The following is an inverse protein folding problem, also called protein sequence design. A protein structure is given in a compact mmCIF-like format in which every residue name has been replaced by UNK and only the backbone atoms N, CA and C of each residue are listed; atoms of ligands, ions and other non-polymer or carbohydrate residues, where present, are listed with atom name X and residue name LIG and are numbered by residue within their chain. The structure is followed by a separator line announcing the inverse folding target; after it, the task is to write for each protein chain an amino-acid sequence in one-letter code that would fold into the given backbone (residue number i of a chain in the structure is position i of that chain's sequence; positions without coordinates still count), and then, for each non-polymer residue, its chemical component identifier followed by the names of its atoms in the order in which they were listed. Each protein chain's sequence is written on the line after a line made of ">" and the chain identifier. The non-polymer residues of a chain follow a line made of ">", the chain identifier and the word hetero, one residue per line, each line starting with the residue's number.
data_IF_833034657009
#
_entry.id   IF_833034657009
#
_cell.length_a   1.000
_cell.length_b   1.000
_cell.length_c   1.000
_cell.angle_alpha   90.00
_cell.angle_beta   90.00
_cell.angle_gamma   90.00
#
_symmetry.space_group_name_H-M   'P 1'
#
loop_
_entity.id
_entity.type
_entity.pdbx_description
1 polymer ?
#
# COMPACT_ATOMS: atom_id res chain seq x y z
N UNK A 1 2.60 -14.82 -1.78
CA UNK A 1 1.15 -14.95 -0.72
C UNK A 1 0.18 -14.79 -1.26
N UNK A 2 -0.91 -14.88 -1.10
CA UNK A 2 -2.87 -14.96 -2.21
C UNK A 2 -3.18 -14.42 -0.80
N UNK A 3 -3.93 -12.81 -1.28
CA UNK A 3 -5.06 -12.57 -0.56
C UNK A 3 -6.15 -11.90 -1.36
N UNK A 4 -7.45 -12.18 -0.55
CA UNK A 4 -8.82 -12.25 -1.20
C UNK A 4 -9.55 -10.44 -0.12
N UNK A 5 -9.93 -9.45 -0.83
CA UNK A 5 -10.26 -8.16 -0.22
C UNK A 5 -11.45 -8.50 0.71
N UNK A 6 -11.21 -8.13 2.05
CA UNK A 6 -12.31 -8.42 2.60
C UNK A 6 -13.49 -7.85 3.00
N UNK A 7 -13.54 -5.94 2.37
CA UNK A 7 -14.35 -4.76 2.52
C UNK A 7 -15.00 -4.87 1.06
N UNK A 8 -14.79 -5.75 -0.12
CA UNK A 8 -15.60 -5.45 -1.32
C UNK A 8 -16.00 -7.21 -1.87
N UNK A 9 -15.77 -8.15 -0.96
CA UNK A 9 -16.23 -9.67 -0.94
C UNK A 9 -17.78 -9.87 -1.59
N UNK A 10 -18.77 -8.96 -0.78
CA UNK A 10 -20.25 -9.09 -1.24
C UNK A 10 -20.31 -8.05 -3.12
N UNK A 11 -19.59 -7.28 -3.65
CA UNK A 11 -19.55 -5.89 -4.18
C UNK A 11 -19.27 -6.40 -5.66
N UNK A 12 -18.15 -6.89 -5.69
CA UNK A 12 -17.97 -7.56 -6.68
C UNK A 12 -18.08 -9.13 -7.43
N UNK A 13 -18.34 -8.87 -9.02
CA UNK A 13 -18.60 -10.36 -9.30
C UNK A 13 -17.38 -11.71 -9.61
N UNK A 14 -16.25 -10.69 -9.54
CA UNK A 14 -15.09 -11.17 -9.65
C UNK A 14 -14.20 -11.09 -8.35
N UNK A 15 -13.74 -12.43 -7.90
CA UNK A 15 -12.70 -12.17 -6.63
C UNK A 15 -11.74 -12.22 -7.47
N UNK A 16 -10.94 -11.11 -7.46
CA UNK A 16 -9.12 -10.97 -7.69
C UNK A 16 -8.55 -10.94 -6.57
N UNK A 17 -7.42 -11.91 -6.97
CA UNK A 17 -6.40 -12.25 -5.82
C UNK A 17 -5.70 -11.17 -5.79
N UNK A 18 -4.90 -10.65 -4.53
CA UNK A 18 -4.00 -9.96 -4.70
C UNK A 18 -2.92 -10.65 -4.49
N UNK A 19 -1.71 -10.86 -5.20
CA UNK A 19 -0.61 -11.20 -5.15
C UNK A 19 0.17 -10.24 -4.99
N UNK A 20 1.14 -10.32 -3.65
CA UNK A 20 2.38 -9.35 -3.37
C UNK A 20 3.42 -10.61 -3.84
N UNK A 21 4.46 -9.64 -4.16
CA UNK A 21 5.98 -10.22 -4.36
C UNK A 21 6.68 -9.46 -3.23
N UNK A 22 6.86 -10.94 -2.33
CA UNK A 22 8.04 -10.35 -1.05
C UNK A 22 9.56 -10.11 -1.24
N UNK A 23 10.33 -8.93 -1.26
CA UNK A 23 11.73 -8.40 -1.93
C UNK A 23 12.60 -9.57 -0.28
N UNK A 24 13.24 -9.21 -0.59
CA UNK A 24 14.24 -9.53 0.47
C UNK A 24 14.20 -9.05 2.01
N UNK A 25 13.79 -7.54 1.41
CA UNK A 25 13.97 -6.75 3.06
C UNK A 25 12.64 -6.99 3.55
N UNK A 26 11.53 -7.48 3.45
CA UNK A 26 10.26 -7.52 3.58
C UNK A 26 10.64 -8.79 4.10
N UNK A 27 11.22 -9.78 3.71
CA UNK A 27 11.53 -10.98 4.31
C UNK A 27 12.17 -11.18 5.32
N UNK A 28 13.41 -10.33 5.07
CA UNK A 28 13.85 -10.00 6.82
C UNK A 28 12.79 -9.02 8.04
N UNK A 29 12.37 -8.32 7.73
CA UNK A 29 11.21 -8.01 8.59
C UNK A 29 10.43 -9.00 8.91
N UNK A 30 9.63 -10.09 7.88
CA UNK A 30 8.65 -11.08 8.40
C UNK A 30 9.66 -12.02 9.41
N UNK A 31 10.68 -12.64 9.23
CA UNK A 31 11.92 -13.10 9.69
C UNK A 31 12.14 -12.51 11.46
N UNK A 32 12.07 -11.45 11.52
CA UNK A 32 12.84 -11.00 12.31
C UNK A 32 11.28 -10.39 13.38
N UNK A 33 9.97 -10.47 12.86
CA UNK A 33 9.13 -9.95 13.85
C UNK A 33 7.89 -10.74 14.01
N UNK A 34 8.28 -11.47 12.49
CA UNK A 34 6.55 -12.40 12.30
C UNK A 34 6.85 -13.91 13.23
N UNK A 35 5.43 -14.11 13.17
CA UNK A 35 5.25 -15.83 13.89
C UNK A 35 6.24 -16.70 13.39
N UNK A 36 7.10 -17.56 14.61
CA UNK A 36 7.63 -18.47 13.94
C UNK A 36 7.44 -20.24 13.43
N UNK A 37 5.98 -20.12 14.07
CA UNK A 37 4.97 -21.11 12.96
C UNK A 37 4.80 -20.56 11.64
N UNK A 38 4.75 -20.64 10.48
CA UNK A 38 5.10 -20.81 9.26
C UNK A 38 3.22 -21.68 8.47
N UNK A 39 2.28 -22.10 9.46
CA UNK A 39 1.20 -22.52 8.84
C UNK A 39 0.46 -22.01 8.12
N UNK A 40 -0.12 -22.59 6.82
CA UNK A 40 -1.17 -21.73 6.29
C UNK A 40 -2.29 -21.34 6.71
N UNK A 41 -2.72 -21.60 8.05
CA UNK A 41 -3.77 -20.69 8.70
C UNK A 41 -3.40 -20.01 9.92
N UNK A 42 -1.86 -19.84 9.82
CA UNK A 42 -1.46 -18.66 10.83
C UNK A 42 -1.04 -17.56 10.68
N UNK A 43 -1.30 -16.17 11.01
CA UNK A 43 -1.08 -15.00 10.73
C UNK A 43 0.53 -15.07 10.51
N UNK A 44 1.02 -13.54 9.46
CA UNK A 44 2.36 -13.43 9.29
C UNK A 44 3.18 -12.56 10.47
N UNK A 45 2.05 -11.79 11.44
CA UNK A 45 2.46 -11.59 12.73
C UNK A 45 1.36 -11.91 13.76
N UNK A 46 2.26 -11.45 15.66
CA UNK A 46 1.84 -12.53 16.41
C UNK A 46 0.76 -11.51 16.48
N UNK A 47 -0.20 -10.61 16.01
CA UNK A 47 -1.16 -9.58 16.65
C UNK A 47 -2.68 -10.18 16.45
N UNK A 48 -3.01 -11.26 15.63
CA UNK A 48 -4.21 -12.01 15.66
C UNK A 48 -4.23 -13.56 16.22
N UNK A 49 -4.94 -14.17 16.95
CA UNK A 49 -4.66 -15.87 16.76
C UNK A 49 -5.59 -16.63 16.40
N UNK A 50 -6.60 -16.31 15.63
CA UNK A 50 -7.69 -16.59 14.77
C UNK A 50 -8.52 -17.14 15.42
N UNK A 51 -8.95 -16.75 16.19
CA UNK A 51 -10.07 -17.33 17.48
C UNK A 51 -11.09 -16.26 17.67
N UNK A 52 -10.42 -15.14 17.24
CA UNK A 52 -11.27 -13.48 17.07
C UNK A 52 -12.33 -13.59 16.33
N UNK A 53 -13.61 -12.91 17.28
CA UNK A 53 -14.80 -12.86 16.54
C UNK A 53 -14.69 -11.46 15.32
N UNK A 54 -15.25 -11.22 14.78
CA UNK A 54 -14.94 -9.98 13.33
C UNK A 54 -14.86 -8.90 14.08
N UNK A 55 -15.93 -8.61 15.15
CA UNK A 55 -15.59 -7.20 16.02
C UNK A 55 -14.28 -7.37 16.69
N UNK A 56 -14.16 -8.11 17.44
CA UNK A 56 -12.35 -7.95 17.88
C UNK A 56 -11.41 -8.22 17.24
N UNK A 57 -11.17 -8.80 15.66
CA UNK A 57 -10.72 -8.47 14.83
C UNK A 57 -10.56 -7.26 14.24
N UNK A 58 -11.52 -6.78 14.04
CA UNK A 58 -12.06 -5.53 13.63
C UNK A 58 -11.08 -4.24 14.73
N UNK A 59 -11.38 -4.25 16.04
CA UNK A 59 -11.20 -3.58 17.04
C UNK A 59 -9.28 -3.71 17.37
N UNK A 60 -9.03 -5.15 16.97
CA UNK A 60 -7.19 -5.38 17.01
C UNK A 60 -6.34 -4.64 15.65
N UNK A 61 -6.87 -4.73 14.73
CA UNK A 61 -7.01 -4.39 13.64
C UNK A 61 -6.95 -2.40 13.79
N UNK A 62 -7.53 -1.82 14.28
CA UNK A 62 -8.37 -0.57 14.34
C UNK A 62 -6.20 0.35 15.41
N UNK A 63 -6.58 -0.74 16.26
CA UNK A 63 -5.83 -0.85 17.48
C UNK A 63 -4.19 -1.16 16.93
N UNK A 64 -3.69 -1.81 16.24
CA UNK A 64 -2.26 -1.95 15.20
C UNK A 64 -2.15 -0.66 14.60
N UNK A 65 -3.19 -0.39 13.74
CA UNK A 65 -2.65 1.04 12.46
C UNK A 65 -2.76 2.19 13.36
N UNK A 66 -3.69 2.39 14.62
CA UNK A 66 -3.63 3.67 15.50
C UNK A 66 -1.76 3.47 15.89
N UNK A 67 -1.16 2.38 16.75
CA UNK A 67 0.20 2.23 16.66
C UNK A 67 0.84 2.54 15.79
N UNK A 68 0.73 2.09 14.73
CA UNK A 68 1.82 2.34 13.35
C UNK A 68 1.81 3.66 13.01
N UNK A 69 0.56 4.06 12.83
CA UNK A 69 0.89 6.03 12.68
C UNK A 69 1.17 6.72 13.68
N UNK A 70 1.18 6.41 14.90
CA UNK A 70 2.05 7.27 15.96
C UNK A 70 3.13 7.26 16.13
N UNK A 71 4.04 5.76 16.10
CA UNK A 71 5.37 5.52 15.75
C UNK A 71 6.19 6.45 14.51
N UNK A 72 5.06 6.38 13.03
CA UNK A 72 5.38 6.50 11.47
C UNK A 72 5.28 8.62 12.23
N UNK A 73 4.53 9.24 12.68
CA UNK A 73 4.59 10.53 13.23
C UNK A 73 5.91 11.25 13.92
N UNK A 74 6.35 9.88 15.17
CA UNK A 74 7.38 10.34 15.18
C UNK A 74 8.74 10.40 14.54
N UNK A 75 8.59 9.44 14.20
CA UNK A 75 9.72 9.10 12.53
C UNK A 75 9.65 10.37 11.72
N UNK A 76 8.77 10.52 11.47
CA UNK A 76 8.74 11.42 10.44
C UNK A 76 9.57 13.14 11.36
N UNK A 77 8.52 13.08 11.79
CA UNK A 77 8.90 14.42 13.20
C UNK A 77 10.50 14.74 13.07
N UNK A 78 11.44 13.70 13.45
CA UNK A 78 12.68 13.25 14.03
C UNK A 78 13.48 13.23 12.33
N UNK A 79 13.07 13.21 11.22
CA UNK A 79 13.18 13.53 9.90
C UNK A 79 12.96 14.91 9.14
N UNK A 80 12.00 15.56 9.60
CA UNK A 80 11.57 17.15 9.35
C UNK A 80 10.70 16.49 8.33
N UNK A 81 9.61 15.60 8.13
CA UNK A 81 8.95 15.19 6.91
C UNK A 81 7.57 14.82 7.74
N UNK A 82 6.46 15.44 7.70
CA UNK A 82 5.31 15.44 8.00
C UNK A 82 4.68 14.76 7.42
N UNK A 83 2.96 14.50 7.80
CA UNK A 83 1.75 13.73 7.20
C UNK A 83 2.18 12.50 6.90
N UNK A 84 3.19 11.73 7.09
CA UNK A 84 3.89 9.93 7.28
C UNK A 84 2.43 9.67 8.05
N UNK A 85 1.45 8.09 6.87
CA UNK A 85 1.05 7.19 7.78
C UNK A 85 0.61 6.06 7.33
N UNK A 86 0.08 4.63 7.03
CA UNK A 86 0.05 3.90 6.44
C UNK A 86 -0.25 3.99 5.11
N UNK A 87 -1.34 5.35 4.82
CA UNK A 87 -1.74 5.58 3.91
C UNK A 87 -0.82 6.19 2.88
N UNK A 88 -0.05 7.38 3.22
CA UNK A 88 0.85 7.83 3.11
C UNK A 88 1.86 6.30 2.07
N UNK A 89 2.24 5.79 2.55
CA UNK A 89 3.07 4.42 2.08
C UNK A 89 2.51 3.73 0.98
N UNK A 90 0.94 3.53 0.77
CA UNK A 90 0.42 3.08 -0.15
C UNK A 90 0.56 3.83 -1.27
N UNK A 91 0.41 5.58 -0.91
CA UNK A 91 0.56 6.68 -2.22
C UNK A 91 1.88 6.36 -2.68
N UNK A 92 3.06 6.21 -1.78
CA UNK A 92 4.70 6.07 -2.23
C UNK A 92 4.82 5.22 -3.15
N UNK A 93 3.84 3.84 -2.54
CA UNK A 93 4.26 2.83 -3.77
C UNK A 93 4.10 3.14 -5.18
N UNK A 94 2.65 3.58 -5.10
CA UNK A 94 2.19 4.15 -6.40
C UNK A 94 2.81 5.05 -7.20
N UNK A 95 2.69 5.97 -6.28
CA UNK A 95 3.68 7.17 -7.02
C UNK A 95 5.53 6.63 -7.93
N UNK A 96 6.17 5.69 -6.91
CA UNK A 96 7.66 5.56 -7.01
C UNK A 96 7.21 4.28 -8.12
N UNK A 97 6.47 3.59 -8.58
CA UNK A 97 5.81 2.73 -9.56
C UNK A 97 5.49 3.30 -10.87
N UNK A 98 4.62 4.55 -10.38
CA UNK A 98 4.40 5.53 -11.90
C UNK A 98 6.11 6.00 -12.56
N UNK A 99 6.09 6.47 -11.76
CA UNK A 99 7.93 7.49 -12.39
C UNK A 99 9.09 6.13 -12.65
N UNK A 100 8.42 5.11 -12.32
CA UNK A 100 9.76 3.87 -12.63
C UNK A 100 8.74 3.10 -14.31
N UNK A 101 7.89 4.35 -14.93
CA UNK A 101 7.11 3.95 -15.61
C UNK A 101 6.26 2.15 -15.98
N UNK A 102 5.70 2.06 -14.79
CA UNK A 102 4.90 1.43 -14.71
C UNK A 102 3.63 1.62 -15.66
N UNK A 103 2.66 0.38 -15.95
CA UNK A 103 1.64 0.87 -16.55
C UNK A 103 0.55 0.67 -15.34
N UNK A 104 -0.59 1.87 -15.62
CA UNK A 104 -1.63 1.98 -14.43
C UNK A 104 -2.42 0.71 -14.36
N UNK A 105 -2.29 -0.24 -15.46
CA UNK A 105 -3.12 -1.75 -15.38
C UNK A 105 -2.43 -2.15 -14.23
N UNK A 106 -1.66 -2.60 -14.37
CA UNK A 106 -0.54 -3.24 -13.33
C UNK A 106 -0.29 -2.77 -11.71
N UNK A 107 -0.53 -1.02 -12.22
CA UNK A 107 -0.47 -0.45 -10.79
C UNK A 107 -1.90 -0.92 -9.57
N UNK A 108 -3.07 -0.86 -10.20
CA UNK A 108 -4.72 -0.88 -10.31
C UNK A 108 -4.24 -2.12 -9.52
N UNK A 109 -3.55 -3.57 -10.05
CA UNK A 109 -3.73 -5.01 -10.16
C UNK A 109 -3.26 -5.13 -8.50
N UNK A 110 -1.31 -4.42 -8.44
CA UNK A 110 -0.65 -4.71 -7.59
C UNK A 110 -1.44 -4.14 -6.46
N UNK A 111 -2.22 -2.93 -6.11
CA UNK A 111 -3.28 -2.17 -5.31
C UNK A 111 -3.94 -2.84 -5.50
N UNK A 112 -4.96 -3.96 -5.26
CA UNK A 112 -6.11 -4.61 -5.79
C UNK A 112 -7.18 -3.59 -6.11
N UNK A 113 -7.18 -2.84 -6.73
CA UNK A 113 -8.46 -1.75 -7.19
C UNK A 113 -8.92 -2.50 -8.46
N UNK A 114 -10.49 -2.71 -8.04
CA UNK A 114 -11.32 -2.82 -9.23
C UNK A 114 -11.52 -2.64 -10.38
N UNK A 115 -11.46 -1.02 -9.87
CA UNK A 115 -11.52 0.17 -10.55
C UNK A 115 -10.46 0.64 -11.02
N UNK A 116 -9.87 1.20 -11.65
CA UNK A 116 -9.19 2.04 -12.86
C UNK A 116 -8.90 3.44 -12.46
N UNK A 117 -10.19 3.72 -12.20
CA UNK A 117 -10.63 5.14 -11.56
C UNK A 117 -10.24 5.50 -10.35
N UNK A 118 -9.84 4.04 -9.27
CA UNK A 118 -9.07 4.17 -8.08
C UNK A 118 -8.14 4.46 -8.39
N UNK A 119 -7.41 4.03 -9.08
CA UNK A 119 -5.86 4.38 -9.13
C UNK A 119 -5.45 5.52 -9.95
N UNK A 120 -6.77 5.84 -10.44
CA UNK A 120 -6.36 7.20 -11.18
C UNK A 120 -6.27 8.90 -10.40
N UNK A 121 -7.21 8.24 -9.61
CA UNK A 121 -7.17 9.17 -8.00
C UNK A 121 -5.98 9.75 -7.17
N UNK A 122 -5.53 8.10 -7.28
CA UNK A 122 -3.97 8.26 -6.43
C UNK A 122 -2.95 8.45 -7.63
N UNK A 123 -3.16 8.98 -8.94
CA UNK A 123 -1.92 9.36 -9.77
C UNK A 123 -2.38 10.67 -10.39
N UNK A 124 -3.39 11.45 -9.76
CA UNK A 124 -4.29 12.45 -10.30
C UNK A 124 -3.12 13.62 -9.81
N UNK A 125 -2.21 13.75 -8.69
CA UNK A 125 -0.77 14.86 -8.55
C UNK A 125 -0.11 14.14 -9.31
N UNK A 126 0.47 13.25 -9.70
CA UNK A 126 1.13 13.31 -10.14
C UNK A 126 1.47 13.41 -12.22
N UNK A 127 0.10 13.60 -12.53
CA UNK A 127 0.00 13.95 -13.85
C UNK A 127 -0.32 15.43 -14.31
N UNK A 128 -0.31 16.54 -12.89
CA UNK A 128 -0.47 17.97 -12.76
C UNK A 128 1.02 17.92 -12.82
N UNK A 129 2.52 17.08 -11.78
CA UNK A 129 3.90 17.48 -11.79
C UNK A 129 4.51 16.89 -13.70
N UNK A 130 3.89 15.66 -13.84
CA UNK A 130 4.22 15.51 -15.55
C UNK A 130 3.49 16.42 -16.53
N UNK A 131 2.86 17.05 -16.65
CA UNK A 131 2.32 18.38 -17.46
C UNK A 131 3.06 19.05 -17.25
N UNK A 132 3.03 19.74 -15.90
CA UNK A 132 4.34 20.72 -15.76
C UNK A 132 5.79 20.97 -16.29
N UNK A 133 6.22 19.18 -16.23
CA UNK A 133 7.73 19.20 -16.82
C UNK A 133 7.84 19.08 -18.14
N UNK A 134 6.60 18.57 -19.18
CA UNK A 134 6.16 18.53 -20.25
C UNK A 134 6.26 19.68 -20.93
N UNK A 135 5.33 20.42 -20.41
CA UNK A 135 4.84 21.49 -21.18
C UNK A 135 6.18 22.55 -21.11
N UNK A 136 7.43 22.84 -20.09
CA UNK A 136 8.53 23.32 -20.14
C UNK A 136 9.16 22.87 -21.09
N UNK A 137 9.50 21.36 -21.66
CA UNK A 137 10.15 20.68 -22.64
C UNK A 137 9.64 21.63 -24.23
N UNK A 138 8.36 22.31 -23.83
CA UNK A 138 7.82 22.93 -24.99
C UNK A 138 8.01 24.11 -25.01
N UNK A 139 8.79 24.67 -24.02
CA UNK A 139 9.24 26.67 -24.41
C UNK A 139 10.74 26.28 -24.13
N UNK A 140 11.27 25.38 -24.50
CA UNK A 140 12.70 25.38 -24.50
C UNK A 140 13.31 25.81 -25.90
N UNK A 141 12.84 26.43 -26.65
CA UNK A 141 13.37 26.78 -27.97
C UNK A 141 14.72 28.04 -28.17
N UNK A 142 15.52 28.08 -26.97
CA UNK A 142 16.19 28.95 -27.09
C UNK A 142 17.78 28.11 -26.74
N UNK A 143 18.34 27.80 -27.51
CA UNK A 143 19.63 27.26 -28.06
C UNK A 143 19.88 27.59 -29.30
#
# INVERSE_FOLDING_TARGET
>A
MQQSRSKTINTTKEKREICAVITPEMQAIINKWGNKEKSPDNYIFPYLIGNETPIQQKAVIKDIIRRINKRLKKIGNELGVSGISTYTARHSFAGVLKRSGANIAYISESLGHSDLKTTENYLASFEREEREKNAKLLTNFRE
#
